data_IF_877812923687
#
_entry.id   IF_877812923687
#
_cell.length_a   1.000
_cell.length_b   1.000
_cell.length_c   1.000
_cell.angle_alpha   90.00
_cell.angle_beta   90.00
_cell.angle_gamma   90.00
#
_symmetry.space_group_name_H-M   'P 1'
#
loop_
_entity.id
_entity.type
_entity.pdbx_description
1 polymer ?
#
# COMPACT_ATOMS: atom_id res chain seq x y z
N UNK A 1 66.78 -6.40 -25.31
CA UNK A 1 65.79 -7.78 -24.88
C UNK A 1 65.62 -7.23 -23.50
N UNK A 2 64.65 -7.32 -22.81
CA UNK A 2 63.96 -7.40 -21.32
C UNK A 2 64.00 -6.00 -20.44
N UNK A 3 62.92 -5.39 -20.21
CA UNK A 3 62.28 -6.00 -19.44
C UNK A 3 61.32 -4.47 -18.85
N UNK A 4 59.90 -4.25 -18.88
CA UNK A 4 58.62 -4.29 -18.87
C UNK A 4 57.97 -4.60 -17.34
N UNK A 5 58.23 -3.64 -16.51
CA UNK A 5 57.75 -4.08 -15.24
C UNK A 5 57.37 -2.57 -14.03
N UNK A 6 56.77 -1.64 -14.91
CA UNK A 6 56.04 -1.19 -14.04
C UNK A 6 54.15 -0.73 -14.05
N UNK A 7 53.36 -1.60 -14.71
CA UNK A 7 52.21 -1.18 -14.88
C UNK A 7 51.47 -2.69 -14.27
N UNK A 8 51.54 -2.96 -13.00
CA UNK A 8 50.99 -4.24 -12.17
C UNK A 8 50.50 -3.76 -11.17
N UNK A 9 50.14 -2.48 -10.61
CA UNK A 9 49.70 -2.37 -9.13
C UNK A 9 48.55 -1.81 -8.68
N UNK A 10 47.53 -1.28 -9.96
CA UNK A 10 46.56 -0.41 -9.36
C UNK A 10 45.21 -2.05 -9.78
N UNK A 11 45.69 -2.87 -10.16
CA UNK A 11 44.35 -3.74 -11.12
C UNK A 11 43.74 -4.64 -9.75
N UNK A 12 44.26 -4.68 -8.65
CA UNK A 12 43.28 -5.80 -7.81
C UNK A 12 42.08 -5.33 -7.26
N UNK A 13 41.69 -3.99 -6.64
CA UNK A 13 40.64 -3.64 -5.63
C UNK A 13 39.32 -3.25 -6.42
N UNK A 14 38.99 -4.10 -7.79
CA UNK A 14 38.13 -3.74 -8.00
C UNK A 14 37.09 -5.20 -8.53
N UNK A 15 37.45 -6.41 -7.99
CA UNK A 15 37.02 -7.47 -8.03
C UNK A 15 36.27 -7.80 -7.13
N UNK A 16 36.04 -7.04 -6.15
CA UNK A 16 35.04 -7.69 -4.76
C UNK A 16 33.33 -6.93 -4.64
N UNK A 17 33.32 -5.85 -5.94
CA UNK A 17 32.09 -5.35 -5.76
C UNK A 17 31.09 -6.70 -6.73
N UNK A 18 30.83 -7.67 -5.93
CA UNK A 18 29.49 -8.55 -6.29
C UNK A 18 28.70 -7.56 -6.72
N UNK A 19 28.64 -7.51 -8.46
CA UNK A 19 26.66 -6.59 -8.16
C UNK A 19 26.06 -7.49 -7.70
N UNK A 20 25.44 -6.57 -6.78
CA UNK A 20 24.10 -7.03 -6.07
C UNK A 20 23.08 -7.69 -7.06
N UNK A 21 22.53 -9.02 -7.11
CA UNK A 21 21.81 -8.85 -8.37
C UNK A 21 20.75 -8.45 -8.17
N UNK A 22 20.39 -7.73 -8.65
CA UNK A 22 18.84 -6.92 -8.93
C UNK A 22 18.29 -8.25 -9.27
N UNK A 23 17.82 -9.14 -8.07
CA UNK A 23 16.82 -10.12 -8.00
C UNK A 23 15.59 -9.18 -8.14
N UNK A 24 14.71 -9.10 -9.00
CA UNK A 24 14.15 -8.42 -8.99
C UNK A 24 13.03 -8.35 -7.76
N UNK A 25 12.72 -7.10 -7.48
CA UNK A 25 12.02 -6.77 -5.86
C UNK A 25 10.59 -6.93 -6.48
N UNK A 26 9.92 -8.20 -6.55
CA UNK A 26 8.60 -8.47 -6.65
C UNK A 26 8.39 -7.60 -5.21
N UNK A 27 7.80 -6.39 -5.77
CA UNK A 27 6.33 -5.65 -4.58
C UNK A 27 5.42 -6.55 -4.32
N UNK A 28 5.85 -7.67 -3.41
CA UNK A 28 4.98 -8.06 -2.79
C UNK A 28 4.09 -6.75 -2.13
N UNK A 29 2.46 -6.97 -2.63
CA UNK A 29 1.25 -6.68 -2.56
C UNK A 29 0.53 -7.29 -1.85
N UNK A 30 0.21 -6.58 -0.30
CA UNK A 30 -0.45 -7.76 0.44
C UNK A 30 -2.27 -7.20 0.51
N UNK A 31 -3.08 -8.06 0.57
CA UNK A 31 -4.49 -7.63 0.77
C UNK A 31 -4.74 -6.59 1.45
N UNK A 32 -5.90 -5.90 1.07
CA UNK A 32 -6.51 -4.66 2.03
C UNK A 32 -6.03 -3.49 1.58
N UNK A 33 -6.57 -2.53 2.08
CA UNK A 33 -6.08 -1.24 2.43
C UNK A 33 -5.08 -0.27 3.41
N UNK A 34 -4.44 -0.06 2.93
CA UNK A 34 -3.97 1.11 4.19
C UNK A 34 -5.16 1.82 4.22
N UNK A 35 -4.97 2.16 5.92
CA UNK A 35 -6.14 2.77 6.65
C UNK A 35 -5.89 4.35 6.14
N UNK A 36 -7.18 5.15 5.89
CA UNK A 36 -7.06 6.72 5.63
C UNK A 36 -6.77 7.43 6.82
N UNK A 37 -5.35 8.31 6.39
CA UNK A 37 -5.43 8.75 7.67
C UNK A 37 -6.28 10.41 7.19
N UNK A 38 -6.77 11.13 8.51
CA UNK A 38 -7.19 12.29 8.65
C UNK A 38 -6.40 13.39 8.12
N UNK A 39 -7.01 14.64 7.19
CA UNK A 39 -6.69 15.58 6.76
C UNK A 39 -5.80 16.51 7.40
N UNK A 40 -4.61 16.63 7.45
CA UNK A 40 -3.49 17.35 8.32
C UNK A 40 -2.62 16.81 9.13
N UNK A 41 -2.94 15.19 9.14
CA UNK A 41 -2.38 14.21 9.71
C UNK A 41 -0.70 14.33 9.42
N UNK A 42 0.48 14.30 10.51
CA UNK A 42 1.59 14.29 10.43
C UNK A 42 2.22 14.03 10.47
N UNK A 43 2.23 12.12 10.57
CA UNK A 43 3.44 11.55 11.86
C UNK A 43 4.59 11.29 11.07
N UNK A 44 5.75 10.78 11.70
CA UNK A 44 7.44 11.04 12.12
C UNK A 44 7.55 11.05 10.54
N UNK A 45 8.12 11.95 9.88
CA UNK A 45 9.26 11.31 8.42
C UNK A 45 10.36 10.14 8.79
N UNK A 46 9.94 9.29 9.32
CA UNK A 46 11.05 8.41 9.09
C UNK A 46 10.08 7.02 7.95
N UNK A 47 11.02 6.76 7.39
CA UNK A 47 10.76 5.86 5.86
C UNK A 47 10.89 4.28 6.98
N UNK A 48 10.15 3.69 7.32
CA UNK A 48 10.34 2.44 8.41
C UNK A 48 10.15 0.88 7.31
N UNK A 49 9.64 1.46 6.41
CA UNK A 49 9.59 0.68 4.92
C UNK A 49 9.40 1.19 3.50
N UNK A 50 9.25 0.32 2.78
CA UNK A 50 9.29 0.39 0.90
C UNK A 50 7.94 -0.13 0.62
N UNK A 51 8.13 -1.07 0.59
CA UNK A 51 6.54 -1.90 -0.08
C UNK A 51 6.04 -2.70 1.44
N UNK A 52 4.84 -3.56 0.80
CA UNK A 52 4.46 -4.39 2.04
C UNK A 52 5.30 -5.74 2.65
N UNK A 53 5.90 -5.98 1.42
CA UNK A 53 6.80 -7.49 1.51
C UNK A 53 8.40 -6.66 2.77
N UNK A 54 8.54 -5.76 3.38
CA UNK A 54 8.97 -5.45 4.52
C UNK A 54 8.20 -5.48 5.94
N UNK A 55 7.04 -5.31 5.58
CA UNK A 55 5.96 -5.59 6.71
C UNK A 55 5.79 -7.06 7.69
N UNK A 56 5.73 -7.25 8.51
CA UNK A 56 5.60 -8.48 8.80
C UNK A 56 4.52 -9.04 8.96
N UNK A 57 3.74 -10.21 9.03
CA UNK A 57 2.63 -10.67 8.95
C UNK A 57 1.59 -10.29 7.32
N UNK A 58 0.47 -9.52 8.13
CA UNK A 58 -0.80 -9.09 6.96
C UNK A 58 -0.20 -7.72 6.71
N UNK A 59 0.33 -6.75 7.91
CA UNK A 59 0.91 -5.35 7.91
C UNK A 59 1.14 -4.69 6.13
N UNK A 60 0.73 -3.77 5.95
CA UNK A 60 1.04 -2.97 5.05
C UNK A 60 2.16 -2.18 5.19
N UNK A 61 2.98 -1.52 3.78
CA UNK A 61 3.91 -0.35 4.28
C UNK A 61 2.65 0.84 3.95
N UNK A 62 2.36 1.62 4.70
CA UNK A 62 1.22 2.72 4.59
C UNK A 62 2.18 3.81 4.70
N UNK A 63 1.68 5.03 4.30
CA UNK A 63 2.21 6.82 4.55
C UNK A 63 1.22 7.34 5.95
N UNK A 64 2.24 7.69 6.76
CA UNK A 64 1.52 8.30 7.86
C UNK A 64 1.65 9.80 7.96
N UNK A 65 1.39 10.48 6.80
CA UNK A 65 1.50 11.78 6.27
C UNK A 65 2.91 12.42 5.81
N UNK A 66 3.66 11.95 6.51
CA UNK A 66 4.96 12.28 6.38
C UNK A 66 6.19 10.86 5.87
N UNK A 67 6.18 9.88 6.54
CA UNK A 67 7.23 8.97 6.30
C UNK A 67 6.18 7.41 5.76
N UNK A 68 6.69 6.74 5.99
CA UNK A 68 5.92 5.06 5.78
C UNK A 68 5.88 4.29 6.85
N UNK A 69 5.23 3.87 7.32
CA UNK A 69 4.96 2.77 8.42
C UNK A 69 4.44 1.60 8.06
N UNK A 70 4.65 0.52 8.91
CA UNK A 70 3.81 -0.57 9.18
C UNK A 70 2.44 -0.70 9.75
N UNK A 71 1.08 -0.93 9.60
CA UNK A 71 -0.05 -0.82 9.49
C UNK A 71 -0.87 -1.56 9.30
N UNK A 72 -1.84 -2.31 9.86
CA UNK A 72 -2.87 -2.98 10.04
C UNK A 72 -3.93 -2.74 9.18
N UNK A 73 -4.28 -3.99 7.82
CA UNK A 73 -5.13 -2.69 6.59
C UNK A 73 -6.52 -3.35 7.24
N UNK A 74 -7.31 -2.06 6.46
CA UNK A 74 -8.66 -2.32 5.99
C UNK A 74 -8.96 -3.30 5.66
N UNK A 75 -9.60 -4.05 6.25
CA UNK A 75 -10.27 -5.16 4.67
C UNK A 75 -11.16 -5.09 3.89
N UNK A 76 -11.22 -4.74 2.55
CA UNK A 76 -11.80 -4.77 1.34
C UNK A 76 -12.72 -5.82 1.04
N UNK A 77 -13.76 -5.99 0.97
CA UNK A 77 -14.77 -6.58 0.24
C UNK A 77 -15.19 -7.10 -0.90
N UNK A 78 -15.15 -8.10 -1.85
CA UNK A 78 -15.77 -8.05 -3.13
C UNK A 78 -16.73 -7.06 -3.77
N UNK A 79 -17.17 -6.64 -4.86
CA UNK A 79 -18.20 -6.37 -5.33
C UNK A 79 -17.87 -4.88 -5.60
N UNK A 80 -19.05 -3.68 -6.08
CA UNK A 80 -18.61 -2.43 -6.98
C UNK A 80 -19.84 -1.72 -6.17
N UNK A 81 -19.70 -0.54 -5.26
CA UNK A 81 -20.77 0.30 -4.86
C UNK A 81 -21.63 0.39 -5.85
N UNK A 82 -22.99 1.04 -6.00
CA UNK A 82 -23.87 1.58 -6.54
C UNK A 82 -23.52 2.79 -7.17
N UNK A 83 -23.71 3.41 -8.13
CA UNK A 83 -23.03 4.87 -9.28
C UNK A 83 -23.91 5.82 -8.11
N UNK A 84 -23.10 6.41 -7.53
CA UNK A 84 -24.14 8.02 -6.95
C UNK A 84 -24.72 8.64 -7.94
N UNK A 85 -26.00 9.38 -8.43
CA UNK A 85 -26.18 10.02 -9.26
C UNK A 85 -26.33 11.39 -8.49
N UNK A 86 -25.61 12.64 -9.01
CA UNK A 86 -25.17 13.56 -8.96
C UNK A 86 -26.44 14.23 -8.65
N UNK A 87 -27.08 15.12 -7.42
CA UNK A 87 -28.24 16.12 -7.55
C UNK A 87 -29.54 15.21 -6.48
N UNK A 88 -29.28 13.49 -6.19
CA UNK A 88 -30.34 13.03 -5.97
C UNK A 88 -29.88 13.87 -4.11
N UNK A 89 -31.11 13.48 -3.39
CA UNK A 89 -30.37 13.68 -2.58
C UNK A 89 -29.87 12.76 -0.99
N UNK A 90 -28.71 12.61 -0.66
CA UNK A 90 -27.93 11.82 -0.34
C UNK A 90 -28.18 11.39 1.14
N UNK A 91 -28.46 10.39 1.79
CA UNK A 91 -28.43 10.17 2.93
C UNK A 91 -27.09 10.58 3.75
N UNK A 92 -27.58 11.44 4.23
CA UNK A 92 -26.43 12.11 5.30
C UNK A 92 -25.95 11.16 6.84
N UNK A 93 -25.53 9.90 6.51
CA UNK A 93 -25.60 8.99 7.79
C UNK A 93 -24.28 8.57 7.65
N UNK A 94 -23.33 8.21 8.71
CA UNK A 94 -21.95 7.94 8.98
C UNK A 94 -21.84 6.66 9.21
N UNK A 95 -22.55 5.50 9.00
CA UNK A 95 -22.67 4.24 9.34
C UNK A 95 -21.14 3.41 9.16
N UNK A 96 -20.42 3.89 8.45
CA UNK A 96 -19.47 3.03 8.25
C UNK A 96 -18.35 3.51 7.53
N UNK A 97 -16.87 3.06 7.52
CA UNK A 97 -15.82 3.97 7.05
C UNK A 97 -15.02 2.74 5.57
N UNK A 98 -15.21 1.83 6.26
CA UNK A 98 -14.89 0.66 5.46
C UNK A 98 -15.78 -0.50 5.36
N UNK A 99 -15.31 -1.26 4.24
CA UNK A 99 -16.27 -2.44 4.19
C UNK A 99 -16.46 -3.51 5.55
N UNK A 100 -14.97 -3.61 6.28
CA UNK A 100 -14.73 -4.62 7.54
C UNK A 100 -15.86 -3.90 8.30
N UNK A 101 -16.38 -2.72 8.75
CA UNK A 101 -17.57 -2.46 9.87
C UNK A 101 -18.82 -3.47 9.04
N UNK A 102 -19.27 -3.82 7.64
CA UNK A 102 -20.44 -4.02 7.52
C UNK A 102 -20.61 -5.22 7.73
N UNK A 103 -22.14 -5.56 7.94
CA UNK A 103 -22.00 -7.41 8.01
C UNK A 103 -21.54 -8.18 6.77
N UNK A 104 -21.55 -9.39 6.81
CA UNK A 104 -21.28 -10.34 5.57
C UNK A 104 -20.51 -9.51 4.62
N UNK A 105 -21.50 -9.77 3.34
CA UNK A 105 -20.87 -8.79 2.08
C UNK A 105 -20.75 -7.93 2.32
N UNK A 106 -21.75 -6.89 2.60
CA UNK A 106 -22.29 -5.65 2.76
C UNK A 106 -20.47 -4.65 2.43
N UNK A 107 -20.65 -3.80 1.46
CA UNK A 107 -19.82 -2.79 1.23
C UNK A 107 -20.08 -1.45 2.38
N UNK A 108 -18.96 -0.77 2.26
CA UNK A 108 -19.53 0.80 2.91
C UNK A 108 -19.32 1.61 1.68
N UNK A 109 -20.35 1.93 1.32
CA UNK A 109 -20.65 2.67 0.22
C UNK A 109 -20.77 4.48 0.21
N UNK A 110 -20.49 4.85 -0.27
CA UNK A 110 -20.77 6.85 0.06
C UNK A 110 -22.07 6.96 -0.91
N UNK A 111 -22.86 7.60 -0.02
CA UNK A 111 -24.28 7.84 -0.61
C UNK A 111 -24.24 9.62 -0.88
N UNK A 112 -22.93 10.36 -1.44
CA UNK A 112 -23.45 11.94 -1.40
C UNK A 112 -22.48 12.74 0.10
N UNK A 113 -22.93 12.30 0.72
CA UNK A 113 -22.77 13.09 1.91
C UNK A 113 -21.87 12.18 2.91
N UNK A 114 -23.18 11.38 3.20
CA UNK A 114 -22.44 9.86 4.20
C UNK A 114 -21.92 9.04 3.76
N UNK A 115 -21.68 7.96 4.39
CA UNK A 115 -21.32 6.07 3.96
C UNK A 115 -22.24 5.40 5.20
N UNK A 116 -23.09 4.46 4.08
CA UNK A 116 -24.03 3.49 4.92
C UNK A 116 -23.01 2.11 4.04
N UNK A 117 -23.93 0.89 4.88
CA UNK A 117 -23.77 -0.37 4.70
C UNK A 117 -24.75 -0.95 3.85
N UNK A 118 -24.33 -1.29 2.20
CA UNK A 118 -25.04 -1.29 0.93
C UNK A 118 -24.78 -3.19 0.66
N UNK A 119 -25.96 -3.99 0.26
CA UNK A 119 -25.40 -4.93 -0.38
C UNK A 119 -25.45 -4.93 -1.63
N UNK A 120 -24.21 -5.14 -1.84
CA UNK A 120 -23.69 -5.20 -4.02
C UNK A 120 -23.79 -6.08 -4.60
N UNK A 121 -24.31 -6.74 -5.76
CA UNK A 121 -23.57 -7.90 -6.06
C UNK A 121 -22.36 -8.43 -6.00
N UNK A 122 -22.12 -9.43 -5.68
CA UNK A 122 -20.70 -10.21 -5.79
C UNK A 122 -20.16 -10.12 -7.48
N UNK A 123 -19.05 -9.96 -7.83
CA UNK A 123 -18.46 -9.97 -8.94
C UNK A 123 -18.16 -11.56 -9.35
N UNK A 124 -19.41 -11.80 -10.32
CA UNK A 124 -18.94 -13.21 -10.92
C UNK A 124 -17.76 -13.59 -11.54
N UNK A 125 -17.14 -14.93 -11.14
CA UNK A 125 -16.22 -15.07 -11.39
C UNK A 125 -15.85 -15.92 -12.75
#
# INVERSE_FOLDING_TARGET
MKSGSVVLLTGLLALWARPQPAAGQSHIVKLGRCPMIPPGTVGTCIHGCDHDGDCPGVKKCCSNGCGQECMEPIRVKPGFCPRFIPGAPGICVFQCTHDGQCPGTQKCCHTGCGHVCVDVPSPEP
#
